data_IF_012619579142
#
_entry.id   IF_012619579142
#
_cell.length_a   1.000
_cell.length_b   1.000
_cell.length_c   1.000
_cell.angle_alpha   90.00
_cell.angle_beta   90.00
_cell.angle_gamma   90.00
#
_symmetry.space_group_name_H-M   'P 1'
#
loop_
_entity.id
_entity.type
_entity.pdbx_description
1 polymer ?
#
# COMPACT_ATOMS: atom_id res chain seq x y z
N UNK A 1 -11.53 -72.23 -5.09
CA UNK A 1 -11.65 -71.25 -4.53
C UNK A 1 -10.40 -70.24 -4.41
N UNK A 2 -9.71 -69.85 -5.22
CA UNK A 2 -8.92 -68.54 -4.93
C UNK A 2 -9.52 -67.44 -3.66
N UNK A 3 -8.59 -67.61 -2.47
CA UNK A 3 -8.80 -66.57 -1.64
C UNK A 3 -8.08 -65.10 -2.20
N UNK A 4 -8.85 -64.06 -2.84
CA UNK A 4 -7.98 -63.16 -3.17
C UNK A 4 -7.23 -62.30 -1.50
N UNK A 5 -5.84 -62.05 -1.17
CA UNK A 5 -6.15 -61.34 -0.05
C UNK A 5 -5.95 -59.67 -0.79
N UNK A 6 -6.88 -58.80 -0.22
CA UNK A 6 -7.00 -57.95 -0.08
C UNK A 6 -6.15 -57.09 0.69
N UNK A 7 -4.25 -56.69 0.44
CA UNK A 7 -3.57 -55.50 1.00
C UNK A 7 -4.43 -54.62 0.30
N UNK A 8 -5.16 -53.86 2.15
CA UNK A 8 -5.35 -52.69 2.21
C UNK A 8 -4.39 -51.67 2.11
N UNK A 9 -4.04 -50.90 1.24
CA UNK A 9 -3.72 -50.06 1.59
C UNK A 9 -3.75 -48.96 2.69
N UNK A 10 -3.52 -48.94 3.81
CA UNK A 10 -3.41 -47.65 4.46
C UNK A 10 -3.20 -46.10 4.34
N UNK A 11 -4.09 -45.37 3.46
CA UNK A 11 -3.87 -44.25 3.62
C UNK A 11 -3.56 -43.37 4.40
N UNK A 12 -2.15 -43.03 4.61
CA UNK A 12 -0.76 -42.27 5.61
C UNK A 12 -1.86 -41.20 5.60
N UNK A 13 -3.00 -40.44 6.35
CA UNK A 13 -3.58 -39.18 6.69
C UNK A 13 -2.17 -38.25 6.11
N UNK A 14 -2.38 -37.28 5.44
CA UNK A 14 -1.33 -36.22 5.18
C UNK A 14 -1.27 -35.62 6.66
N UNK A 15 0.00 -35.67 6.81
CA UNK A 15 0.55 -34.52 7.96
C UNK A 15 -0.16 -33.45 7.30
N UNK A 16 -1.20 -32.98 8.56
CA UNK A 16 -1.07 -30.95 8.78
C UNK A 16 -0.05 -30.08 8.32
N UNK A 17 0.49 -29.75 6.93
CA UNK A 17 1.48 -28.38 6.77
C UNK A 17 1.33 -27.56 7.91
N UNK A 18 2.24 -27.54 8.64
CA UNK A 18 2.23 -26.38 9.20
C UNK A 18 1.72 -24.99 8.96
N UNK A 19 0.62 -24.04 9.13
CA UNK A 19 1.00 -23.16 8.66
C UNK A 19 1.88 -22.38 8.78
N UNK A 20 2.52 -21.86 7.70
CA UNK A 20 3.88 -20.96 7.84
C UNK A 20 3.88 -19.89 9.04
N UNK A 21 4.35 -19.33 9.63
CA UNK A 21 4.28 -18.34 10.79
C UNK A 21 4.07 -16.85 10.31
N UNK A 22 3.47 -16.47 10.96
CA UNK A 22 3.09 -15.11 10.03
C UNK A 22 4.26 -14.13 10.24
N UNK A 23 4.55 -13.50 9.06
CA UNK A 23 5.60 -12.61 8.69
C UNK A 23 5.63 -11.36 9.13
N UNK A 24 6.47 -10.94 10.58
CA UNK A 24 6.37 -10.32 11.16
C UNK A 24 7.58 -8.90 10.42
N UNK A 25 7.16 -7.78 10.41
CA UNK A 25 7.82 -6.39 10.43
C UNK A 25 8.99 -6.21 11.66
N UNK A 26 10.00 -5.22 11.59
CA UNK A 26 10.44 -4.56 12.48
C UNK A 26 10.07 -3.01 12.69
N UNK A 27 9.67 -2.51 13.90
CA UNK A 27 8.94 -1.20 13.39
C UNK A 27 9.72 -0.18 13.53
N UNK A 28 11.35 -0.36 13.64
CA UNK A 28 12.01 0.65 13.67
C UNK A 28 12.50 0.92 12.43
N UNK A 29 12.75 -0.61 11.35
CA UNK A 29 12.85 -0.31 10.07
C UNK A 29 11.86 0.40 9.28
N UNK A 30 10.36 0.15 9.85
CA UNK A 30 9.42 0.49 8.91
C UNK A 30 9.09 1.66 9.27
N UNK A 31 9.31 2.31 10.48
CA UNK A 31 9.36 3.78 10.72
C UNK A 31 10.55 4.28 9.71
N UNK A 32 11.70 3.96 9.78
CA UNK A 32 13.21 4.50 8.79
C UNK A 32 12.44 5.00 7.26
N UNK A 33 11.32 3.55 6.62
CA UNK A 33 11.89 3.39 5.91
C UNK A 33 10.41 4.01 5.19
N UNK A 34 9.21 3.94 5.73
CA UNK A 34 8.23 4.97 5.74
C UNK A 34 8.76 6.60 5.58
N UNK A 35 9.27 6.89 7.03
CA UNK A 35 9.41 8.34 6.90
C UNK A 35 9.92 9.37 6.36
N UNK A 36 9.20 10.11 5.50
CA UNK A 36 9.67 11.36 4.35
C UNK A 36 9.60 10.93 3.23
N UNK A 37 8.92 9.22 3.38
CA UNK A 37 8.67 9.04 1.74
C UNK A 37 7.45 9.40 0.88
N UNK A 38 7.25 10.19 0.12
CA UNK A 38 5.69 9.65 -0.72
C UNK A 38 5.69 8.76 -1.63
N UNK A 39 4.06 8.29 -1.27
CA UNK A 39 4.05 7.58 -2.11
C UNK A 39 2.71 7.71 -3.18
N UNK A 40 2.35 6.71 -3.80
CA UNK A 40 1.37 6.47 -5.39
C UNK A 40 0.15 5.64 -4.98
N UNK A 41 -0.86 5.43 -4.92
CA UNK A 41 -1.77 4.24 -5.48
C UNK A 41 -1.49 3.51 -6.67
N UNK A 42 -1.12 2.64 -6.70
CA UNK A 42 -1.35 2.01 -7.70
C UNK A 42 -1.99 1.33 -8.17
N UNK A 43 -2.87 0.73 -7.22
CA UNK A 43 -3.79 -0.32 -7.29
C UNK A 43 -4.86 -0.34 -6.19
N UNK A 44 -6.02 -0.60 -6.40
CA UNK A 44 -7.02 -0.53 -5.11
C UNK A 44 -7.93 -1.83 -5.67
N UNK A 45 -7.92 -2.64 -4.57
CA UNK A 45 -9.28 -3.96 -5.10
C UNK A 45 -10.21 -4.16 -3.87
N UNK A 46 -11.55 -4.45 -4.01
CA UNK A 46 -12.76 -5.09 -3.02
C UNK A 46 -12.59 -6.40 -2.84
N UNK A 47 -12.56 -7.23 -2.39
CA UNK A 47 -12.99 -8.43 -2.09
C UNK A 47 -14.41 -8.98 -1.34
N UNK A 48 -15.32 -9.52 -2.15
CA UNK A 48 -16.16 -10.09 -1.39
C UNK A 48 -16.21 -11.37 -1.84
N UNK A 49 -16.65 -12.28 -0.61
CA UNK A 49 -16.57 -13.60 -1.03
C UNK A 49 -15.81 -14.18 -2.02
N UNK A 50 -15.88 -14.30 -3.43
CA UNK A 50 -15.23 -15.19 -4.28
C UNK A 50 -14.96 -13.79 -5.60
N UNK A 51 -16.15 -12.58 -5.23
CA UNK A 51 -16.07 -11.32 -5.87
C UNK A 51 -14.94 -10.39 -6.00
N UNK A 52 -14.31 -9.65 -7.06
CA UNK A 52 -12.87 -9.17 -7.05
C UNK A 52 -13.42 -8.26 -8.30
N UNK A 53 -13.47 -7.38 -6.90
CA UNK A 53 -13.12 -5.36 -8.04
C UNK A 53 -12.16 -4.64 -8.47
N UNK A 54 -12.12 -4.38 -9.38
CA UNK A 54 -11.15 -2.90 -9.66
C UNK A 54 -11.32 -1.48 -9.19
N UNK A 55 -11.28 -1.14 -7.97
CA UNK A 55 -11.59 -0.10 -8.05
C UNK A 55 -11.41 1.04 -8.20
N UNK A 56 -10.43 1.35 -8.65
CA UNK A 56 -9.96 2.61 -9.60
C UNK A 56 -10.98 2.25 -11.37
N UNK A 57 -12.03 1.59 -11.85
CA UNK A 57 -12.46 1.13 -12.57
C UNK A 57 -14.43 1.55 -11.73
N UNK A 58 -14.73 1.42 -10.76
CA UNK A 58 -15.90 1.35 -10.15
C UNK A 58 -16.08 2.59 -9.80
N UNK A 59 -15.03 3.44 -8.69
CA UNK A 59 -15.06 4.63 -8.27
C UNK A 59 -14.26 5.56 -9.24
N UNK A 60 -15.05 6.31 -10.05
CA UNK A 60 -13.85 7.03 -10.64
C UNK A 60 -13.61 8.45 -9.97
N UNK A 61 -13.91 8.91 -8.85
CA UNK A 61 -13.57 9.72 -7.72
C UNK A 61 -11.76 9.23 -7.10
N UNK A 62 -11.66 7.93 -7.01
CA UNK A 62 -10.55 7.13 -6.50
C UNK A 62 -9.50 7.59 -7.59
N UNK A 63 -9.75 7.51 -8.80
CA UNK A 63 -8.16 7.75 -10.08
C UNK A 63 -8.25 8.83 -9.82
N UNK A 64 -9.06 10.41 -9.05
CA UNK A 64 -8.63 11.88 -9.30
C UNK A 64 -7.75 11.32 -8.00
N UNK A 65 -8.04 11.47 -7.11
CA UNK A 65 -7.77 11.18 -5.98
C UNK A 65 -6.02 10.99 -6.36
N UNK A 66 -5.87 9.32 -6.38
CA UNK A 66 -4.25 8.71 -6.87
C UNK A 66 -3.41 9.41 -7.26
N UNK A 67 -4.28 10.47 -8.56
CA UNK A 67 -3.12 11.06 -9.71
C UNK A 67 -2.80 12.72 -8.52
N UNK A 68 -3.72 13.15 -8.06
CA UNK A 68 -3.68 14.35 -7.39
C UNK A 68 -3.16 14.61 -6.25
N UNK A 69 -2.94 13.32 -5.05
CA UNK A 69 -2.90 13.14 -3.93
C UNK A 69 -1.60 12.52 -3.65
N UNK A 70 0.00 12.57 -3.14
CA UNK A 70 0.50 11.28 -3.45
C UNK A 70 0.37 11.66 -2.12
N UNK A 71 0.18 10.61 -1.21
CA UNK A 71 0.39 9.75 0.08
C UNK A 71 2.00 10.01 1.12
N UNK A 72 2.36 11.04 1.86
CA UNK A 72 3.72 11.11 2.49
C UNK A 72 3.05 10.92 3.98
N UNK A 73 4.31 9.88 4.60
CA UNK A 73 4.25 8.90 5.95
C UNK A 73 5.05 9.90 6.86
N UNK A 74 4.87 10.78 8.00
CA UNK A 74 5.28 11.15 9.29
C UNK A 74 4.90 9.99 10.16
N UNK A 75 6.09 9.16 10.36
CA UNK A 75 6.05 8.44 11.42
C UNK A 75 7.74 8.01 12.00
N UNK A 76 7.41 7.90 13.41
CA UNK A 76 8.20 8.30 14.49
C UNK A 76 8.34 6.82 15.67
N UNK A 77 9.14 5.94 16.10
CA UNK A 77 8.90 4.85 16.67
C UNK A 77 7.55 4.25 16.50
N UNK A 78 6.69 3.61 15.52
CA UNK A 78 5.89 2.91 15.43
C UNK A 78 4.91 4.02 15.27
N UNK A 79 4.35 5.36 15.52
CA UNK A 79 3.63 5.89 15.88
C UNK A 79 3.47 7.68 14.77
N UNK A 80 2.57 7.97 14.55
CA UNK A 80 2.40 8.90 13.43
C UNK A 80 1.04 9.40 12.51
N UNK A 81 1.43 9.68 11.80
CA UNK A 81 0.01 9.98 10.72
C UNK A 81 0.48 9.45 9.32
N UNK A 82 -0.51 9.79 8.71
CA UNK A 82 -0.78 10.03 7.07
C UNK A 82 -0.95 11.35 6.99
N UNK A 83 0.30 12.26 5.82
CA UNK A 83 -0.40 13.44 5.09
C UNK A 83 -0.42 13.07 4.14
N UNK A 84 -1.16 13.92 2.79
CA UNK A 84 -0.39 14.44 1.29
C UNK A 84 -0.02 15.62 0.78
N UNK A 85 0.63 15.57 -0.10
CA UNK A 85 0.88 16.74 -1.33
C UNK A 85 -0.44 16.58 -2.10
N UNK A 86 -1.29 17.64 -2.13
CA UNK A 86 -2.22 18.10 -3.03
C UNK A 86 -1.41 18.77 -4.07
N UNK A 87 -2.19 18.35 -4.95
CA UNK A 87 -1.76 19.09 -6.84
C UNK A 87 -0.31 18.40 -7.59
N UNK A 88 -0.49 17.30 -7.54
CA UNK A 88 0.19 16.57 -7.62
C UNK A 88 -0.33 16.61 -8.98
N UNK A 89 0.50 16.81 -10.06
CA UNK A 89 0.48 16.51 -11.53
C UNK A 89 1.12 15.73 -12.63
N UNK A 90 0.81 14.38 -12.98
CA UNK A 90 1.22 13.82 -13.76
C UNK A 90 1.87 14.43 -15.22
N UNK A 91 2.86 13.90 -15.87
CA UNK A 91 2.98 14.72 -17.07
C UNK A 91 4.25 13.35 -18.05
N UNK A 92 3.87 13.47 -19.01
CA UNK A 92 4.73 12.75 -19.85
C UNK A 92 5.91 12.63 -19.99
N UNK A 93 6.27 10.62 -19.96
CA UNK A 93 7.60 10.14 -19.09
C UNK A 93 8.43 10.59 -20.29
N UNK A 94 9.47 11.25 -20.63
CA UNK A 94 10.36 11.30 -21.39
C UNK A 94 11.90 11.29 -21.14
N UNK A 95 12.34 10.96 -20.01
CA UNK A 95 13.35 10.75 -18.94
C UNK A 95 13.58 9.28 -18.29
N UNK A 96 12.79 8.80 -17.67
CA UNK A 96 12.65 7.58 -17.26
C UNK A 96 12.75 6.05 -17.94
N UNK A 97 13.47 5.26 -18.33
CA UNK A 97 13.23 3.89 -18.99
C UNK A 97 12.37 3.09 -18.19
N UNK A 98 11.75 2.65 -19.67
CA UNK A 98 10.88 1.09 -18.49
C UNK A 98 9.22 2.28 -18.53
N UNK A 99 8.36 1.39 -17.97
CA UNK A 99 6.92 1.64 -17.48
C UNK A 99 7.28 2.70 -16.09
N UNK A 100 7.25 3.96 -16.40
CA UNK A 100 7.18 4.43 -15.41
C UNK A 100 6.23 5.77 -15.11
N UNK A 101 5.84 6.03 -14.32
CA UNK A 101 4.72 7.65 -14.19
C UNK A 101 6.03 8.58 -13.31
N UNK A 102 6.05 9.82 -14.23
CA UNK A 102 6.19 11.09 -13.75
C UNK A 102 5.54 11.87 -13.66
N UNK A 103 5.37 12.75 -12.08
CA UNK A 103 4.92 13.50 -11.75
C UNK A 103 6.09 15.18 -11.18
N UNK A 104 5.06 16.20 -11.05
CA UNK A 104 5.53 17.04 -10.49
C UNK A 104 4.60 17.49 -8.98
N UNK A 105 5.19 17.59 -8.52
CA UNK A 105 5.12 17.49 -6.93
C UNK A 105 5.22 19.06 -6.35
N UNK A 106 4.00 19.86 -5.68
CA UNK A 106 4.61 20.86 -4.35
C UNK A 106 4.88 19.94 -3.25
N UNK A 107 6.02 20.32 -2.94
CA UNK A 107 6.60 20.03 -1.97
C UNK A 107 6.60 20.45 0.07
N UNK A 108 5.97 21.80 -0.18
CA UNK A 108 6.05 22.53 0.57
C UNK A 108 4.92 22.60 1.39
N UNK A 109 3.28 22.58 1.11
CA UNK A 109 2.55 21.81 2.18
C UNK A 109 2.41 20.30 1.80
N UNK A 110 2.24 20.06 3.30
CA UNK A 110 1.14 18.69 3.39
C UNK A 110 -0.19 19.27 4.10
N UNK A 111 -1.20 18.38 3.10
CA UNK A 111 -2.65 18.42 4.43
C UNK A 111 -2.77 17.43 4.75
N UNK A 112 -3.44 17.23 6.01
CA UNK A 112 -3.96 16.39 6.32
C UNK A 112 -4.85 15.26 6.27
N UNK A 113 -4.49 14.06 6.60
CA UNK A 113 -5.45 12.72 5.70
C UNK A 113 -6.64 12.53 6.80
N UNK A 114 -6.20 13.31 8.19
CA UNK A 114 -6.88 12.34 9.19
C UNK A 114 -6.55 10.43 9.59
N UNK A 115 -5.64 10.19 8.79
CA UNK A 115 -5.24 8.77 9.51
C UNK A 115 -3.89 8.70 10.03
N UNK A 116 -4.13 7.92 11.10
CA UNK A 116 -3.11 7.83 12.18
C UNK A 116 -2.87 6.84 12.22
N UNK A 117 -1.31 6.38 12.03
CA UNK A 117 -0.16 5.62 12.06
C UNK A 117 -0.32 4.86 13.91
N UNK A 118 -0.54 3.32 13.91
CA UNK A 118 0.23 3.00 15.35
C UNK A 118 0.60 1.80 14.63
N UNK A 119 1.69 1.04 15.90
CA UNK A 119 2.55 0.16 15.75
C UNK A 119 1.52 -1.04 16.77
N UNK A 120 1.36 -2.16 16.25
CA UNK A 120 0.09 -3.36 16.61
C UNK A 120 1.68 -4.17 16.74
N UNK A 121 1.74 -4.59 18.09
CA UNK A 121 2.45 -4.85 18.49
C UNK A 121 2.09 -7.06 18.36
N UNK A 122 0.96 -7.30 18.40
CA UNK A 122 0.62 -8.28 17.97
C UNK A 122 0.69 -9.09 17.09
N UNK A 123 0.15 -8.22 15.99
CA UNK A 123 0.44 -8.39 14.57
C UNK A 123 1.93 -8.24 14.16
N UNK A 124 2.57 -7.70 14.69
CA UNK A 124 3.92 -7.08 14.50
C UNK A 124 3.98 -6.35 12.93
N UNK A 125 2.87 -5.46 12.58
CA UNK A 125 3.28 -4.41 11.57
C UNK A 125 2.36 -3.20 12.08
N UNK A 126 2.03 -1.80 11.06
CA UNK A 126 1.67 -1.41 11.46
C UNK A 126 0.12 -1.04 11.04
N UNK A 127 -0.55 -0.60 12.07
CA UNK A 127 -2.05 -0.56 12.03
C UNK A 127 -1.73 1.35 11.34
N UNK A 128 -3.12 1.13 10.86
CA UNK A 128 -4.03 2.80 9.66
C UNK A 128 -5.48 2.55 10.85
N UNK A 129 -5.75 3.88 11.64
CA UNK A 129 -6.91 4.54 11.74
C UNK A 129 -7.54 6.10 11.02
N UNK A 130 -8.83 5.89 9.71
CA UNK A 130 -9.38 7.29 9.78
C UNK A 130 -9.87 7.46 10.85
N UNK A 131 -9.45 8.91 12.05
CA UNK A 131 -9.86 9.59 12.85
C UNK A 131 -11.17 10.66 12.77
N UNK A 132 -11.20 11.17 11.67
CA UNK A 132 -11.81 12.28 11.41
C UNK A 132 -12.06 12.49 9.53
N UNK A 133 -13.17 13.46 9.22
CA UNK A 133 -13.46 13.09 7.90
C UNK A 133 -12.41 14.56 7.28
N UNK A 134 -12.44 15.06 6.35
CA UNK A 134 -11.63 16.04 6.04
C UNK A 134 -12.12 16.78 4.72
N UNK A 135 -12.10 18.34 4.41
CA UNK A 135 -12.29 18.65 3.03
C UNK A 135 -11.58 18.45 2.35
N UNK A 136 -10.64 18.30 3.00
CA UNK A 136 -9.51 17.88 1.57
C UNK A 136 -9.23 16.40 0.68
N UNK A 137 -9.60 15.55 2.07
CA UNK A 137 -9.94 14.24 1.63
C UNK A 137 -11.48 13.51 1.96
N UNK A 138 -12.56 13.85 1.32
CA UNK A 138 -13.95 13.32 2.24
C UNK A 138 -13.68 11.74 2.02
N UNK A 139 -13.00 11.30 0.54
CA UNK A 139 -13.42 9.84 0.57
C UNK A 139 -12.84 9.13 1.71
N UNK A 140 -12.54 9.53 2.94
CA UNK A 140 -12.06 8.94 4.28
C UNK A 140 -12.96 9.02 5.41
N UNK A 141 -13.60 7.79 5.46
CA UNK A 141 -15.08 7.34 6.42
C UNK A 141 -14.43 7.74 7.75
N UNK A 142 -14.46 8.11 9.12
CA UNK A 142 -14.00 7.82 10.30
C UNK A 142 -14.31 6.61 10.80
N UNK A 143 -13.44 6.19 11.68
CA UNK A 143 -13.63 4.83 12.32
C UNK A 143 -13.19 3.44 11.55
N UNK A 144 -12.22 3.49 10.24
CA UNK A 144 -12.19 2.63 9.27
C UNK A 144 -10.70 2.50 9.93
N UNK A 145 -10.54 1.05 10.23
CA UNK A 145 -9.14 0.54 10.74
C UNK A 145 -8.52 -0.39 9.59
N UNK A 146 -7.07 0.12 9.20
CA UNK A 146 -6.48 -1.44 8.36
C UNK A 146 -5.17 -1.48 8.97
N UNK A 147 -4.28 -2.14 8.38
CA UNK A 147 -2.99 -2.56 8.47
C UNK A 147 -1.93 -2.83 7.68
N UNK A 148 -0.79 -2.72 7.14
CA UNK A 148 0.16 -2.85 6.47
C UNK A 148 0.23 -4.27 6.20
N UNK A 149 0.07 -4.97 5.02
CA UNK A 149 0.43 -6.34 4.88
C UNK A 149 1.82 -6.73 4.81
N UNK A 150 2.54 -7.45 5.62
CA UNK A 150 3.64 -7.79 6.00
C UNK A 150 4.40 -8.25 5.06
N UNK A 151 3.64 -9.29 3.88
CA UNK A 151 4.01 -9.87 2.99
C UNK A 151 4.61 -9.32 1.70
N UNK A 152 4.01 -8.08 1.83
CA UNK A 152 3.54 -7.01 0.67
C UNK A 152 4.83 -5.63 0.75
N UNK A 153 5.50 -5.71 1.70
CA UNK A 153 6.32 -4.68 2.29
C UNK A 153 7.57 -4.26 1.81
N UNK A 154 8.23 -4.34 0.53
CA UNK A 154 8.84 -4.15 0.11
C UNK A 154 9.61 -2.66 -0.74
N UNK A 155 10.13 -1.96 0.44
CA UNK A 155 10.34 -0.22 -0.24
C UNK A 155 11.40 0.16 0.30
N UNK A 156 12.25 -0.61 0.67
CA UNK A 156 13.65 -0.80 0.86
C UNK A 156 14.72 -0.29 -0.18
N UNK A 157 14.21 -0.33 -1.17
CA UNK A 157 15.02 -0.29 -2.46
C UNK A 157 15.21 1.43 -2.90
N UNK A 158 16.62 2.04 -3.33
CA UNK A 158 16.80 3.24 -3.89
C UNK A 158 16.28 3.71 -5.20
N UNK A 159 16.23 4.39 -5.55
CA UNK A 159 15.34 5.04 -6.91
C UNK A 159 16.60 3.56 -8.14
N UNK A 160 17.79 3.97 -7.89
CA UNK A 160 18.30 3.02 -9.07
C UNK A 160 18.51 1.89 -9.11
N UNK A 161 17.92 1.12 -7.56
CA UNK A 161 17.91 -0.39 -7.46
C UNK A 161 16.35 -0.83 -8.11
N UNK A 162 15.49 -0.05 -7.73
CA UNK A 162 13.82 0.00 -8.34
C UNK A 162 13.87 0.07 -10.23
N UNK A 163 14.39 1.15 -10.36
CA UNK A 163 14.76 1.29 -12.50
C UNK A 163 14.88 -0.29 -12.71
N UNK A 164 15.91 -1.10 -12.13
CA UNK A 164 16.13 -2.09 -12.70
C UNK A 164 15.29 -3.39 -12.04
N UNK A 165 15.15 -3.01 -11.37
CA UNK A 165 14.30 -4.23 -10.34
C UNK A 165 13.25 -4.76 -10.88
N UNK A 166 13.10 -6.11 -11.15
CA UNK A 166 12.17 -6.95 -11.58
C UNK A 166 10.84 -6.91 -11.08
N UNK A 167 10.93 -6.55 -9.39
CA UNK A 167 9.73 -6.88 -9.20
C UNK A 167 10.05 -5.30 -8.04
N UNK A 168 9.49 -4.27 -8.42
CA UNK A 168 9.17 -3.31 -8.42
C UNK A 168 8.87 -3.24 -6.79
N UNK A 169 9.53 -2.09 -5.99
CA UNK A 169 9.33 -1.63 -4.98
C UNK A 169 7.57 -1.24 -4.82
N UNK A 170 6.94 -1.52 -3.22
CA UNK A 170 5.67 -1.67 -3.04
C UNK A 170 5.25 -1.60 -2.09
N UNK A 171 3.99 -1.46 -1.18
CA UNK A 171 3.88 -1.98 -0.43
C UNK A 171 1.67 -2.05 -0.10
N UNK A 172 1.71 -2.33 1.01
CA UNK A 172 -0.20 -2.65 0.65
C UNK A 172 -0.68 -2.49 2.19
N UNK A 173 -2.09 -1.91 1.79
CA UNK A 173 -2.65 -1.83 2.87
C UNK A 173 -3.84 -2.61 3.22
N UNK A 174 -4.14 -3.40 3.72
CA UNK A 174 -5.54 -4.39 4.22
C UNK A 174 -6.12 -3.82 5.00
N UNK A 175 -7.70 -3.12 4.84
CA UNK A 175 -8.39 -2.86 5.34
C UNK A 175 -9.95 -3.77 5.44
N UNK A 176 -10.90 -3.92 6.36
CA UNK A 176 -11.64 -4.96 6.31
C UNK A 176 -13.36 -4.31 6.89
N UNK A 177 -13.84 -3.99 6.26
CA UNK A 177 -15.33 -3.71 6.33
C UNK A 177 -16.74 -4.25 6.63
N UNK A 178 -17.60 -3.96 6.83
CA UNK A 178 -19.13 -4.47 6.57
C UNK A 178 -19.90 -3.46 5.34
N UNK A 179 -20.21 -3.87 4.63
CA UNK A 179 -21.17 -3.20 3.29
C UNK A 179 -22.50 -3.76 3.28
N UNK A 180 -23.45 -2.83 3.77
CA UNK A 180 -25.46 -3.13 3.84
C UNK A 180 -25.87 -4.07 2.58
N UNK A 181 -24.84 -4.12 1.48
CA UNK A 181 -25.41 -4.58 0.77
C UNK A 181 -24.64 -6.07 0.11
N UNK A 182 -23.13 -6.06 0.35
CA UNK A 182 -21.93 -6.92 -0.03
C UNK A 182 -21.49 -7.82 1.28
N UNK A 183 -21.83 -7.70 2.21
CA UNK A 183 -21.60 -8.13 3.81
C UNK A 183 -20.28 -7.56 3.87
N UNK A 184 -19.41 -8.84 4.47
CA UNK A 184 -18.10 -8.70 4.68
C UNK A 184 -17.41 -8.67 3.54
N UNK A 185 -16.70 -7.19 3.72
CA UNK A 185 -15.82 -6.80 2.41
C UNK A 185 -14.06 -6.32 2.68
N UNK A 186 -13.05 -6.77 2.21
CA UNK A 186 -11.89 -6.60 2.44
C UNK A 186 -11.23 -5.36 1.02
N UNK A 187 -10.70 -4.92 1.44
CA UNK A 187 -10.10 -3.68 0.71
C UNK A 187 -8.44 -3.86 0.66
N UNK A 188 -8.16 -4.04 -0.58
CA UNK A 188 -6.75 -4.04 -0.62
C UNK A 188 -5.92 -2.36 -1.80
N UNK A 189 -5.24 -1.90 -0.88
CA UNK A 189 -4.59 -0.81 -1.85
C UNK A 189 -3.06 -1.29 -1.71
N UNK A 190 -2.54 -1.14 -2.84
CA UNK A 190 -1.13 -1.20 -2.90
C UNK A 190 -0.79 0.44 -3.68
N UNK A 191 0.49 0.59 -2.59
CA UNK A 191 1.37 1.91 -2.83
C UNK A 191 2.57 1.56 -3.70
N UNK A 192 2.93 2.73 -4.49
CA UNK A 192 4.56 2.70 -4.73
C UNK A 192 5.22 3.86 -4.40
N UNK A 193 6.63 3.93 -3.85
CA UNK A 193 7.24 4.67 -3.60
C UNK A 193 7.40 5.59 -4.68
N UNK A 194 7.39 7.22 -4.69
CA UNK A 194 7.49 7.97 -5.24
C UNK A 194 9.46 8.12 -5.26
N UNK A 195 9.97 8.47 -5.85
CA UNK A 195 11.60 9.12 -5.50
C UNK A 195 11.68 10.09 -6.40
N UNK A 196 12.20 10.98 -5.67
CA UNK A 196 12.65 12.46 -6.21
C UNK A 196 13.85 12.49 -7.46
N UNK A 197 13.66 12.68 -8.12
CA UNK A 197 14.62 12.59 -9.64
C UNK A 197 15.76 13.81 -9.77
N UNK A 198 14.21 15.22 -9.65
CA UNK A 198 14.85 16.11 -9.99
C UNK A 198 14.03 17.67 -9.27
N UNK A 199 15.43 18.43 -8.98
CA UNK A 199 14.28 19.57 -7.98
C UNK A 199 15.38 20.54 -8.82
N UNK A 200 14.67 21.79 -8.95
CA UNK A 200 15.60 22.55 -10.10
C UNK A 200 16.63 23.63 -8.76
N UNK A 201 17.59 24.28 -8.59
CA UNK A 201 18.37 24.94 -7.97
C UNK A 201 17.69 26.09 -7.60
N UNK A 202 17.72 26.00 -5.79
CA UNK A 202 17.01 27.25 -5.55
C UNK A 202 15.15 27.13 -5.42
N UNK A 203 14.70 26.03 -6.65
CA UNK A 203 13.44 25.64 -5.77
C UNK A 203 12.93 25.46 -4.56
N UNK A 204 12.37 25.71 -4.05
CA UNK A 204 11.33 25.35 -2.68
C UNK A 204 10.12 24.65 -2.52
N UNK A 205 9.48 24.79 -3.70
CA UNK A 205 8.17 24.60 -3.85
C UNK A 205 7.60 23.28 -4.40
N UNK A 206 8.39 23.42 -5.19
CA UNK A 206 8.43 21.66 -5.91
C UNK A 206 9.59 21.31 -6.45
N UNK A 207 8.83 19.83 -7.15
CA UNK A 207 10.20 18.46 -7.50
C UNK A 207 9.32 17.75 -8.36
N UNK A 208 10.44 17.10 -9.20
CA UNK A 208 9.87 15.91 -10.24
C UNK A 208 9.88 14.64 -9.32
N UNK A 209 8.87 13.77 -9.91
CA UNK A 209 9.41 12.74 -9.18
C UNK A 209 8.61 11.27 -9.64
N UNK A 210 8.92 10.57 -9.65
CA UNK A 210 9.14 9.09 -10.62
C UNK A 210 8.70 7.72 -9.49
N UNK A 211 7.41 7.08 -10.33
CA UNK A 211 7.12 6.04 -9.69
C UNK A 211 7.81 4.56 -11.00
N UNK A 212 7.79 3.70 -10.25
CA UNK A 212 8.25 2.64 -11.33
C UNK A 212 7.24 1.45 -11.17
N UNK A 213 6.33 0.98 -12.73
CA UNK A 213 5.37 0.28 -12.47
C UNK A 213 6.36 -1.38 -12.81
#
# INVERSE_FOLDING_TARGET
MLAVWQLSCSKDKPEPVPEPEPIKLDRDSVSSLLARRSFYITDAWRLAGNDSVDMFKEDTLLRLYANAAALNFYIEKGSGEIMFHGGASQFPNTEMPGNALTFNLNIRIFLPTQMKLKWDDDKGTLGVETVATTSYFPMIVPGKKGYLDPASFNVKMSMEQAKTAAVKPSMRFIYEDEDPKLGKVTYKITMKPMYQYYREPGQQASAKYVVFL
#
